data_IF_322861172649
#
_entry.id   IF_322861172649
#
_cell.length_a   1.000
_cell.length_b   1.000
_cell.length_c   1.000
_cell.angle_alpha   90.00
_cell.angle_beta   90.00
_cell.angle_gamma   90.00
#
_symmetry.space_group_name_H-M   'P 1'
#
loop_
_entity.id
_entity.type
_entity.pdbx_description
1 polymer ?
#
# COMPACT_ATOMS: atom_id res chain seq x y z
N UNK A 1 9.29 -17.06 9.00
CA UNK A 1 7.64 -16.83 7.67
C UNK A 1 7.48 -15.85 8.26
N UNK A 2 7.65 -14.73 7.60
CA UNK A 2 7.87 -13.01 7.69
C UNK A 2 5.89 -12.81 7.87
N UNK A 3 5.20 -12.59 9.02
CA UNK A 3 4.01 -11.86 9.19
C UNK A 3 3.98 -10.77 8.37
N UNK A 4 3.00 -10.54 7.75
CA UNK A 4 2.51 -9.09 6.95
C UNK A 4 1.22 -8.42 7.09
N UNK A 5 1.09 -7.37 7.43
CA UNK A 5 -0.09 -6.97 7.22
C UNK A 5 -0.03 -5.52 6.24
N UNK A 6 -1.18 -5.86 5.52
CA UNK A 6 -1.96 -5.49 4.17
C UNK A 6 -2.62 -4.55 4.38
N UNK A 7 -2.68 -3.00 3.88
CA UNK A 7 -3.08 -2.06 4.32
C UNK A 7 -3.64 -1.47 2.45
N UNK A 8 -4.89 -1.32 2.65
CA UNK A 8 -5.82 -1.20 1.54
C UNK A 8 -7.13 -0.16 1.67
N UNK A 9 -7.32 0.44 0.61
CA UNK A 9 -8.60 1.78 0.54
C UNK A 9 -9.77 1.28 -0.59
N UNK A 10 -9.33 0.50 -1.40
CA UNK A 10 -10.35 0.55 -2.46
C UNK A 10 -10.53 -1.34 -3.13
N UNK A 11 -10.29 -1.34 -4.54
CA UNK A 11 -10.84 -2.61 -4.71
C UNK A 11 -9.93 -3.96 -4.61
N UNK A 12 -8.71 -3.72 -3.94
CA UNK A 12 -7.94 -4.72 -3.29
C UNK A 12 -7.17 -5.55 -4.22
N UNK A 13 -7.07 -5.08 -5.78
CA UNK A 13 -6.58 -6.25 -7.06
C UNK A 13 -5.07 -6.06 -6.12
N UNK A 14 -4.27 -5.62 -5.90
CA UNK A 14 -2.94 -5.57 -5.59
C UNK A 14 -2.57 -6.87 -4.45
N UNK A 15 -3.70 -6.24 -3.35
CA UNK A 15 -4.25 -7.68 -2.19
C UNK A 15 -4.10 -8.86 -2.55
N UNK A 16 -4.94 -9.62 -3.48
CA UNK A 16 -5.07 -10.50 -4.26
C UNK A 16 -4.30 -11.07 -4.92
N UNK A 17 -3.50 -10.00 -5.69
CA UNK A 17 -2.20 -10.75 -6.00
C UNK A 17 -0.73 -11.44 -5.12
N UNK A 18 -1.03 -10.49 -3.66
CA UNK A 18 -0.01 -10.88 -3.00
C UNK A 18 -1.18 -12.41 -1.82
N UNK A 19 -1.95 -12.23 -2.13
CA UNK A 19 -2.83 -13.62 -1.32
C UNK A 19 -2.56 -14.78 -2.57
N UNK A 20 -2.76 -14.27 -3.96
CA UNK A 20 -2.92 -15.55 -4.87
C UNK A 20 -1.50 -16.17 -4.94
N UNK A 21 -0.30 -15.23 -4.49
CA UNK A 21 1.04 -15.89 -4.81
C UNK A 21 1.18 -16.60 -3.67
N UNK A 22 0.61 -16.32 -2.25
CA UNK A 22 0.48 -16.86 -1.11
C UNK A 22 0.15 -18.24 -0.84
N UNK A 23 -1.09 -18.29 -1.26
CA UNK A 23 -1.24 -19.60 -1.67
C UNK A 23 -0.89 -20.69 -2.57
N UNK A 24 -0.36 -20.32 -4.12
CA UNK A 24 0.15 -21.06 -5.16
C UNK A 24 1.95 -21.29 -4.83
N UNK A 25 2.14 -20.88 -3.57
CA UNK A 25 3.83 -21.12 -3.45
C UNK A 25 3.60 -21.84 -1.84
N UNK A 26 3.95 -22.85 -1.91
CA UNK A 26 4.56 -23.23 -0.72
C UNK A 26 5.44 -22.81 0.65
N UNK A 27 6.12 -23.09 -0.75
CA UNK A 27 7.81 -21.68 0.25
C UNK A 27 7.36 -20.30 -0.06
N UNK A 28 6.49 -19.94 0.34
CA UNK A 28 6.19 -18.15 0.01
C UNK A 28 6.99 -17.55 1.53
N UNK A 29 7.64 -16.88 1.62
CA UNK A 29 8.46 -16.72 2.77
C UNK A 29 7.72 -15.51 3.75
N UNK A 30 6.32 -15.18 3.07
CA UNK A 30 5.61 -14.28 4.12
C UNK A 30 4.35 -14.75 4.55
N UNK A 31 3.16 -14.46 5.24
CA UNK A 31 2.06 -14.67 5.20
C UNK A 31 1.23 -13.70 5.77
N UNK A 32 -0.08 -13.67 5.14
CA UNK A 32 -0.67 -12.22 5.29
C UNK A 32 -1.83 -12.70 6.69
N UNK A 33 -1.23 -12.18 7.75
CA UNK A 33 -1.79 -12.42 9.20
C UNK A 33 -2.71 -11.35 9.47
N UNK A 34 -3.00 -10.34 8.66
CA UNK A 34 -3.64 -8.79 8.66
C UNK A 34 -3.80 -8.10 7.50
N UNK A 35 -5.46 -7.83 7.10
CA UNK A 35 -5.44 -6.33 6.33
C UNK A 35 -6.30 -5.62 6.62
N UNK A 36 -5.65 -4.19 6.43
CA UNK A 36 -6.49 -3.15 7.18
C UNK A 36 -6.93 -2.11 6.48
N UNK A 37 -8.16 -1.60 6.73
CA UNK A 37 -8.68 -0.51 5.82
C UNK A 37 -9.31 0.49 6.52
N UNK A 38 -8.54 1.58 5.59
CA UNK A 38 -9.30 3.17 6.10
C UNK A 38 -10.78 3.16 5.81
N UNK A 39 -11.24 2.70 4.66
CA UNK A 39 -12.48 2.72 4.11
C UNK A 39 -13.47 1.48 4.42
N UNK A 40 -14.74 1.81 4.84
CA UNK A 40 -15.82 -0.01 5.81
C UNK A 40 -15.98 -0.24 4.12
N UNK A 41 -16.38 0.48 2.91
CA UNK A 41 -16.88 -0.05 2.04
C UNK A 41 -15.60 -0.41 0.58
N UNK A 42 -14.21 -0.61 1.11
CA UNK A 42 -13.17 -1.40 0.68
C UNK A 42 -13.76 -2.75 -0.20
N UNK A 43 -13.57 -3.15 -0.97
CA UNK A 43 -13.90 -4.91 -1.50
C UNK A 43 -12.76 -5.50 -1.29
N UNK A 44 -11.63 -4.51 -1.11
CA UNK A 44 -10.84 -5.32 -0.30
C UNK A 44 -10.86 -6.12 1.20
N UNK A 45 -11.91 -5.73 1.58
CA UNK A 45 -12.50 -6.29 2.60
C UNK A 45 -12.73 -7.51 2.66
N UNK A 46 -13.91 -7.80 1.56
CA UNK A 46 -14.67 -8.81 1.57
C UNK A 46 -13.29 -10.11 0.55
N UNK A 47 -12.30 -9.54 -0.19
CA UNK A 47 -11.27 -10.40 -1.14
C UNK A 47 -10.63 -11.45 0.18
N UNK A 48 -9.99 -10.64 1.46
CA UNK A 48 -9.63 -10.60 2.85
C UNK A 48 -10.62 -11.96 3.81
N UNK A 49 -11.82 -11.58 3.68
CA UNK A 49 -12.53 -12.37 4.12
C UNK A 49 -12.76 -13.56 3.33
N UNK A 50 -13.01 -14.01 2.54
CA UNK A 50 -13.17 -15.02 1.38
C UNK A 50 -11.81 -16.28 1.45
N UNK A 51 -10.29 -15.47 1.77
CA UNK A 51 -9.32 -15.74 1.99
C UNK A 51 -9.05 -16.09 3.59
N UNK A 52 -9.57 -16.08 4.12
CA UNK A 52 -9.85 -16.20 5.74
C UNK A 52 -8.90 -15.37 6.58
N UNK A 53 -8.44 -14.45 5.94
CA UNK A 53 -7.41 -13.57 6.53
C UNK A 53 -8.49 -12.75 7.45
N UNK A 54 -7.61 -12.32 8.87
CA UNK A 54 -8.26 -11.55 9.66
C UNK A 54 -8.44 -9.75 8.95
N UNK A 55 -9.03 -8.96 9.64
CA UNK A 55 -9.80 -7.22 8.90
C UNK A 55 -10.25 -6.72 10.12
N UNK A 56 -9.05 -4.97 9.63
CA UNK A 56 -9.32 -3.86 10.90
C UNK A 56 -9.72 -3.15 9.84
N UNK A 57 -11.26 -2.58 10.33
CA UNK A 57 -11.42 -0.49 10.09
C UNK A 57 -11.01 0.16 11.04
N UNK A 58 -9.83 0.87 10.49
CA UNK A 58 -9.52 2.03 10.82
C UNK A 58 -9.83 3.71 10.69
N UNK A 59 -10.55 3.53 9.87
CA UNK A 59 -11.19 5.15 9.38
C UNK A 59 -11.30 5.90 10.24
N UNK A 60 -11.08 7.09 10.09
CA UNK A 60 -11.01 8.41 10.89
C UNK A 60 -12.67 8.18 11.99
N UNK A 61 -13.54 8.02 11.11
CA UNK A 61 -14.74 7.75 12.18
C UNK A 61 -14.66 6.24 12.41
N UNK A 62 -14.28 5.89 12.67
CA UNK A 62 -14.38 4.60 13.22
C UNK A 62 -13.71 4.36 14.35
N UNK A 63 -12.59 5.33 14.24
CA UNK A 63 -12.01 5.68 15.55
C UNK A 63 -12.20 6.55 16.14
N UNK A 64 -12.66 7.96 16.20
CA UNK A 64 -13.23 8.87 16.76
C UNK A 64 -14.42 9.36 17.24
N UNK A 65 -15.01 8.43 16.10
CA UNK A 65 -16.86 8.53 15.93
C UNK A 65 -16.92 9.78 15.44
N UNK A 66 -18.56 9.75 15.05
CA UNK A 66 -18.89 10.89 14.17
C UNK A 66 -18.49 12.25 14.36
N UNK A 67 -18.72 12.69 15.69
CA UNK A 67 -18.81 14.30 15.98
C UNK A 67 -17.21 14.73 16.11
N UNK A 68 -16.15 13.92 16.37
CA UNK A 68 -14.94 14.09 16.66
C UNK A 68 -14.28 13.93 15.59
N UNK A 69 -14.94 12.92 14.88
CA UNK A 69 -14.01 12.96 13.11
C UNK A 69 -14.71 14.22 11.88
N UNK A 70 -15.65 14.74 12.77
CA UNK A 70 -16.08 15.91 11.87
C UNK A 70 -15.35 17.04 11.89
N UNK A 71 -14.74 17.48 13.26
CA UNK A 71 -14.30 18.30 14.09
C UNK A 71 -12.58 18.68 13.94
N UNK A 72 -12.65 17.10 13.67
CA UNK A 72 -10.47 17.26 13.60
C UNK A 72 -10.06 17.42 12.55
N UNK A 73 -8.97 18.29 12.77
CA UNK A 73 -7.85 18.35 11.60
C UNK A 73 -7.80 17.07 10.72
N UNK A 74 -6.85 17.70 9.31
CA UNK A 74 -6.45 16.74 8.80
C UNK A 74 -5.52 15.45 9.08
N UNK A 75 -4.63 16.53 10.18
CA UNK A 75 -3.33 16.01 10.81
C UNK A 75 -3.97 15.22 11.77
N UNK A 76 -4.73 15.13 12.79
CA UNK A 76 -5.46 15.11 13.87
C UNK A 76 -6.14 13.25 12.99
N UNK A 77 -6.81 13.74 12.41
CA UNK A 77 -7.22 12.59 11.71
C UNK A 77 -6.42 11.11 11.14
N UNK A 78 -5.01 11.91 10.22
CA UNK A 78 -4.40 11.10 10.26
C UNK A 78 -3.39 10.79 11.23
N UNK A 79 -2.89 11.17 12.05
CA UNK A 79 -2.75 10.35 13.48
C UNK A 79 -3.26 9.27 14.09
N UNK A 80 -4.43 9.93 14.33
CA UNK A 80 -5.44 8.50 15.26
C UNK A 80 -5.91 7.39 14.06
N UNK A 81 -5.83 7.85 12.92
CA UNK A 81 -5.84 6.59 11.88
C UNK A 81 -4.91 6.04 11.94
N UNK A 82 -3.49 6.36 11.89
CA UNK A 82 -2.00 5.58 12.06
C UNK A 82 -1.60 5.32 13.17
N UNK A 83 -2.37 5.58 14.44
CA UNK A 83 -2.30 4.92 16.18
C UNK A 83 -2.96 3.36 15.95
N UNK A 84 -4.49 3.89 15.32
CA UNK A 84 -5.43 2.60 15.61
C UNK A 84 -4.89 1.29 14.58
N UNK A 85 -4.11 1.42 13.15
CA UNK A 85 -3.14 0.73 12.71
C UNK A 85 -1.80 0.02 13.42
N UNK A 86 -1.26 0.94 13.66
CA UNK A 86 0.03 0.56 15.12
C UNK A 86 -0.66 -0.32 15.83
N UNK A 87 -1.99 -0.09 16.53
CA UNK A 87 -2.81 -1.23 17.53
C UNK A 87 -3.15 -2.32 17.18
N UNK A 88 -3.46 -2.24 15.45
CA UNK A 88 -3.92 -3.71 15.11
C UNK A 88 -2.99 -4.23 14.69
N UNK A 89 -1.59 -3.90 13.98
CA UNK A 89 -0.40 -4.16 13.85
C UNK A 89 -0.26 -5.09 14.94
N UNK A 90 0.17 -4.66 15.88
CA UNK A 90 0.72 -5.07 17.45
C UNK A 90 -0.38 -5.92 17.96
N UNK A 91 -1.72 -6.07 17.48
CA UNK A 91 -2.78 -7.25 18.12
C UNK A 91 -2.34 -8.25 17.50
N UNK A 92 -2.52 -8.36 15.76
CA UNK A 92 -2.07 -9.74 15.42
C UNK A 92 -0.45 -9.47 15.08
N UNK A 93 -0.14 -9.48 15.44
CA UNK A 93 1.81 -9.81 15.45
C UNK A 93 2.19 -9.49 14.09
N UNK A 94 2.22 -8.43 13.62
CA UNK A 94 2.12 -8.29 12.26
C UNK A 94 3.65 -7.56 12.19
N UNK A 95 4.55 -8.63 11.75
CA UNK A 95 6.36 -8.33 11.31
C UNK A 95 6.77 -7.12 10.29
N UNK A 96 5.88 -6.97 9.30
CA UNK A 96 6.04 -5.85 8.47
C UNK A 96 4.65 -5.28 8.09
N UNK A 97 4.63 -4.03 7.16
CA UNK A 97 3.56 -3.81 6.46
C UNK A 97 3.68 -3.09 5.02
N UNK A 98 2.82 -3.68 4.50
CA UNK A 98 2.67 -3.75 2.49
C UNK A 98 1.15 -2.21 2.39
N UNK A 99 1.50 -1.12 1.86
CA UNK A 99 0.72 -0.90 1.31
C UNK A 99 0.08 -0.62 0.48
N UNK A 100 -0.91 -1.02 -0.17
CA UNK A 100 -1.51 -2.05 -1.27
C UNK A 100 -2.80 -1.06 -2.08
N UNK A 101 -2.84 0.00 -2.26
CA UNK A 101 -3.34 1.00 -2.20
C UNK A 101 -3.92 1.52 -1.15
N UNK A 102 -3.55 2.06 0.02
CA UNK A 102 -3.69 2.84 0.63
C UNK A 102 -3.51 4.56 0.83
N UNK A 103 -4.93 5.45 0.88
CA UNK A 103 -4.64 6.28 0.93
C UNK A 103 -4.31 7.64 1.85
N UNK A 104 -4.67 7.10 3.38
CA UNK A 104 -4.40 7.76 4.46
C UNK A 104 -2.43 7.90 4.38
N UNK A 105 -1.99 8.96 3.99
CA UNK A 105 -1.06 9.02 4.84
C UNK A 105 -0.71 8.73 6.29
N UNK A 106 0.70 7.80 6.26
CA UNK A 106 1.28 7.35 7.78
C UNK A 106 1.79 8.57 8.16
N UNK A 107 1.43 8.34 9.41
CA UNK A 107 2.46 9.67 10.45
C UNK A 107 2.54 8.77 12.13
N UNK A 108 3.50 9.71 12.87
CA UNK A 108 3.47 9.26 14.19
C UNK A 108 3.96 7.96 14.52
N UNK A 109 4.15 7.73 15.26
CA UNK A 109 4.78 6.37 15.97
C UNK A 109 4.92 5.08 14.95
N UNK A 110 3.80 4.84 14.27
CA UNK A 110 4.06 3.92 13.31
C UNK A 110 5.09 3.77 12.27
N UNK A 111 5.66 4.93 11.77
CA UNK A 111 6.74 5.06 11.03
C UNK A 111 7.79 4.57 11.83
N UNK A 112 8.11 5.02 12.67
CA UNK A 112 8.99 4.93 13.79
C UNK A 112 9.47 2.87 14.02
N UNK A 113 8.54 2.43 14.48
CA UNK A 113 8.35 1.32 15.06
C UNK A 113 8.26 0.76 14.24
N UNK A 114 7.94 0.73 12.93
CA UNK A 114 8.23 -0.25 11.69
C UNK A 114 9.16 0.38 10.70
N UNK A 115 10.24 0.63 11.26
CA UNK A 115 11.34 1.48 10.15
C UNK A 115 11.79 0.45 9.68
N UNK A 116 12.04 0.90 7.89
CA UNK A 116 12.59 -0.18 7.17
C UNK A 116 11.81 -1.36 6.91
N UNK A 117 10.25 -1.77 8.10
CA UNK A 117 9.60 -2.74 7.28
C UNK A 117 8.27 -2.04 7.00
N UNK A 118 7.88 -0.90 6.14
CA UNK A 118 6.80 -0.54 5.49
C UNK A 118 7.10 -0.34 4.29
N UNK A 119 6.96 -1.22 3.44
CA UNK A 119 6.88 -0.94 1.45
C UNK A 119 5.33 -0.14 1.48
N UNK A 120 5.52 0.50 0.09
CA UNK A 120 4.18 1.14 -0.39
C UNK A 120 4.41 1.09 -1.79
N UNK A 121 3.35 0.66 -2.62
CA UNK A 121 2.87 0.58 -4.22
C UNK A 121 2.67 2.20 -4.94
N UNK A 122 3.26 2.56 -5.42
CA UNK A 122 3.18 3.84 -5.76
C UNK A 122 3.04 4.11 -7.61
N UNK A 123 1.95 4.23 -8.16
CA UNK A 123 1.51 4.04 -9.66
C UNK A 123 1.91 4.82 -10.89
N UNK A 124 3.46 5.39 -10.31
CA UNK A 124 4.14 5.98 -10.92
C UNK A 124 5.98 5.23 -10.99
N UNK A 125 6.82 5.96 -11.75
CA UNK A 125 8.55 5.83 -11.78
C UNK A 125 8.46 7.27 -10.98
N UNK A 126 8.76 6.60 -9.56
CA UNK A 126 9.65 7.55 -8.74
C UNK A 126 10.80 8.09 -8.96
N UNK A 127 11.26 9.48 -8.85
CA UNK A 127 10.65 10.52 -7.87
C UNK A 127 9.55 10.99 -8.51
N UNK A 128 9.47 11.06 -10.33
CA UNK A 128 8.54 11.85 -10.90
C UNK A 128 6.91 11.42 -10.24
N UNK A 129 6.17 12.28 -10.57
CA UNK A 129 4.69 12.14 -10.01
C UNK A 129 4.56 11.24 -8.58
N UNK A 130 5.27 11.50 -7.71
CA UNK A 130 5.46 11.21 -6.06
C UNK A 130 4.99 12.23 -5.29
N UNK A 131 5.01 12.48 -4.11
CA UNK A 131 4.28 13.08 -3.58
C UNK A 131 2.73 13.68 -2.72
N UNK A 132 2.92 14.32 -1.78
CA UNK A 132 0.83 14.91 -2.08
C UNK A 132 0.50 15.09 -2.95
N UNK A 133 -0.61 14.85 -2.89
CA UNK A 133 -2.04 14.97 -3.79
C UNK A 133 -1.66 13.87 -4.85
N UNK A 134 -0.54 13.47 -5.27
CA UNK A 134 -0.35 12.03 -6.61
C UNK A 134 -0.86 10.99 -5.43
N UNK A 135 -2.17 10.45 -6.35
CA UNK A 135 -2.28 9.32 -6.29
C UNK A 135 -3.89 8.98 -6.72
N UNK A 136 -3.89 7.51 -7.14
CA UNK A 136 -4.61 6.86 -8.25
C UNK A 136 -5.19 7.43 -9.42
N UNK A 137 -6.04 7.88 -10.10
CA UNK A 137 -6.09 8.58 -11.66
C UNK A 137 -5.33 9.60 -11.80
N UNK A 138 -5.05 10.60 -10.69
CA UNK A 138 -4.44 11.98 -10.72
C UNK A 138 -3.16 11.66 -11.09
N UNK A 139 -2.17 10.34 -11.02
CA UNK A 139 -1.33 10.57 -11.21
C UNK A 139 -0.70 10.22 -12.64
N UNK A 140 -2.06 9.17 -12.99
CA UNK A 140 -1.82 8.77 -14.59
C UNK A 140 -2.36 10.14 -15.33
N UNK A 141 -3.58 11.00 -14.88
CA UNK A 141 -3.38 12.49 -15.61
C UNK A 141 -2.22 12.96 -15.74
N UNK A 142 -1.50 13.56 -15.04
CA UNK A 142 -0.83 14.16 -14.38
C UNK A 142 1.08 13.66 -15.36
N UNK A 143 0.83 12.38 -16.18
CA UNK A 143 1.71 11.76 -16.73
C UNK A 143 1.45 11.86 -18.11
N UNK A 144 -0.03 11.73 -18.61
CA UNK A 144 -0.55 12.11 -19.87
C UNK A 144 -0.08 14.06 -20.20
N UNK A 145 -0.80 14.41 -19.32
CA UNK A 145 0.14 15.94 -18.91
C UNK A 145 1.20 16.35 -19.24
N UNK A 146 2.09 15.31 -18.86
CA UNK A 146 3.41 15.62 -19.22
C UNK A 146 3.73 15.41 -20.17
N UNK A 147 3.20 14.40 -21.09
CA UNK A 147 3.43 13.82 -22.50
C UNK A 147 4.81 12.86 -22.47
N UNK A 148 4.71 12.03 -20.75
CA UNK A 148 5.78 11.48 -20.72
C UNK A 148 5.55 9.95 -21.40
N UNK A 149 7.10 9.28 -22.45
CA UNK A 149 6.76 7.87 -23.20
C UNK A 149 6.86 6.77 -22.29
N UNK A 150 6.98 7.14 -20.69
CA UNK A 150 7.26 5.97 -20.10
C UNK A 150 6.66 6.09 -18.65
N UNK A 151 5.97 5.10 -18.45
CA UNK A 151 4.99 4.85 -16.59
C UNK A 151 5.01 3.69 -16.52
N UNK A 152 4.35 3.53 -15.37
CA UNK A 152 4.76 2.45 -14.12
C UNK A 152 4.16 1.89 -13.05
N UNK A 153 5.02 1.76 -12.34
CA UNK A 153 4.80 1.23 -11.12
C UNK A 153 6.34 1.16 -10.08
N UNK A 154 6.32 1.42 -8.80
CA UNK A 154 7.38 2.06 -7.99
C UNK A 154 6.96 1.02 -6.67
N UNK A 155 7.81 0.40 -6.27
CA UNK A 155 7.50 -0.18 -4.68
C UNK A 155 9.09 0.43 -3.95
N UNK A 156 8.46 1.45 -2.61
CA UNK A 156 9.43 1.72 -2.39
C UNK A 156 8.82 1.85 -0.91
N UNK A 157 10.33 1.79 -0.21
CA UNK A 157 9.95 1.76 1.61
C UNK A 157 9.41 3.29 2.15
N UNK A 158 8.71 3.11 3.04
CA UNK A 158 8.13 3.98 3.68
C UNK A 158 8.91 4.89 4.69
N UNK A 159 9.19 6.31 4.78
CA UNK A 159 9.92 7.39 5.80
C UNK A 159 8.94 8.12 6.36
N UNK A 160 9.42 9.15 6.55
CA UNK A 160 9.10 10.45 7.13
C UNK A 160 8.39 10.97 6.11
N UNK A 161 8.34 11.01 4.84
CA UNK A 161 8.49 11.92 3.77
C UNK A 161 6.86 11.31 2.93
N UNK A 162 6.69 12.25 1.85
CA UNK A 162 5.30 10.81 0.95
C UNK A 162 6.11 10.90 0.05
N UNK A 163 6.21 9.88 -0.39
CA UNK A 163 7.46 8.76 -1.51
C UNK A 163 8.40 8.86 -1.60
N UNK A 164 9.13 9.62 -0.43
CA UNK A 164 10.68 9.48 -0.34
C UNK A 164 11.43 8.73 -0.30
N UNK A 165 11.20 7.29 -0.02
CA UNK A 165 11.81 6.16 0.46
C UNK A 165 12.46 5.37 -0.68
N UNK A 166 14.15 4.65 -0.18
CA UNK A 166 14.35 4.29 -0.91
C UNK A 166 13.69 3.29 -1.75
N UNK A 167 13.64 2.83 -3.54
CA UNK A 167 13.19 2.01 -4.13
C UNK A 167 13.62 0.75 -4.01
N UNK A 168 12.85 -0.29 -4.14
CA UNK A 168 12.68 -1.62 -4.52
C UNK A 168 12.95 -2.08 -5.47
N UNK A 169 11.76 -1.79 -5.70
CA UNK A 169 11.15 -2.39 -7.47
C UNK A 169 10.49 -1.30 -8.13
N UNK A 170 11.16 -0.95 -9.68
CA UNK A 170 10.44 -0.59 -10.41
C UNK A 170 10.12 -1.30 -11.59
N UNK A 171 8.92 -1.03 -12.30
CA UNK A 171 8.63 -1.55 -12.95
C UNK A 171 7.63 -0.56 -14.57
N UNK A 172 8.12 -0.66 -15.74
CA UNK A 172 7.98 0.76 -16.54
C UNK A 172 7.05 -0.20 -17.73
N UNK A 173 6.07 0.76 -17.74
CA UNK A 173 5.21 0.36 -19.28
C UNK A 173 5.45 1.73 -20.30
N UNK A 174 5.12 1.34 -21.53
CA UNK A 174 5.25 2.34 -22.47
C UNK A 174 3.36 3.40 -22.27
N UNK A 175 3.83 4.70 -22.57
CA UNK A 175 2.87 5.54 -22.22
C UNK A 175 2.50 5.63 -23.76
N UNK A 176 1.06 5.20 -24.35
CA UNK A 176 0.42 5.36 -25.84
C UNK A 176 -0.10 6.93 -26.43
N UNK A 177 0.11 7.09 -27.70
CA UNK A 177 -0.09 8.85 -28.12
C UNK A 177 -1.35 8.91 -28.03
N UNK A 178 -2.70 8.49 -27.56
CA UNK A 178 -3.97 8.13 -27.35
C UNK A 178 -4.69 7.97 -26.35
N UNK A 179 -3.66 7.22 -25.15
CA UNK A 179 -3.79 6.74 -23.69
C UNK A 179 -5.09 7.95 -23.17
N UNK A 180 -5.74 7.60 -22.49
CA UNK A 180 -6.69 8.21 -21.41
C UNK A 180 -5.69 7.42 -19.98
N UNK A 181 -5.88 7.77 -19.14
CA UNK A 181 -5.67 7.81 -17.50
C UNK A 181 -6.46 6.41 -17.46
N UNK A 182 -7.82 6.07 -17.80
CA UNK A 182 -7.84 4.73 -17.75
C UNK A 182 -6.88 3.81 -18.10
N UNK A 183 -6.50 4.03 -19.62
CA UNK A 183 -6.14 2.49 -20.37
C UNK A 183 -4.60 2.57 -20.12
N UNK A 184 -3.72 3.80 -19.98
CA UNK A 184 -2.86 3.69 -18.55
C UNK A 184 -2.74 3.04 -17.83
N UNK A 185 -3.68 3.27 -16.49
CA UNK A 185 -4.39 2.10 -16.00
C UNK A 185 -4.21 0.66 -15.94
N UNK A 186 -5.20 0.49 -16.92
CA UNK A 186 -4.96 -0.85 -17.23
C UNK A 186 -3.89 -1.40 -17.86
N UNK A 187 -3.26 -0.59 -18.28
CA UNK A 187 -1.93 -1.47 -18.86
C UNK A 187 -0.64 -1.16 -17.34
N UNK A 188 -0.73 -0.38 -16.31
CA UNK A 188 -0.21 -0.25 -14.97
C UNK A 188 -0.39 -1.58 -14.19
N UNK A 189 -1.42 -1.79 -14.57
CA UNK A 189 -2.21 -2.69 -13.18
C UNK A 189 -1.64 -4.06 -12.88
N UNK A 190 -1.33 -4.93 -14.21
CA UNK A 190 -1.00 -5.99 -14.45
C UNK A 190 0.79 -5.73 -13.34
N UNK A 191 1.60 -4.94 -14.23
CA UNK A 191 2.85 -4.86 -13.31
C UNK A 191 2.87 -4.11 -12.04
N UNK A 192 2.03 -3.64 -11.61
CA UNK A 192 1.59 -3.60 -10.07
C UNK A 192 1.36 -4.63 -9.38
N UNK A 193 0.50 -5.62 -9.84
CA UNK A 193 0.18 -6.82 -9.11
C UNK A 193 1.91 -7.87 -8.78
N UNK A 194 2.64 -8.08 -10.46
CA UNK A 194 3.96 -8.33 -10.11
C UNK A 194 4.67 -7.44 -9.10
N UNK A 195 5.02 -6.29 -9.11
CA UNK A 195 6.10 -5.45 -8.79
C UNK A 195 5.79 -5.47 -6.89
N UNK A 196 4.36 -5.57 -6.84
CA UNK A 196 3.64 -5.63 -5.44
C UNK A 196 4.22 -7.23 -4.77
N UNK A 197 4.27 -7.77 -5.12
CA UNK A 197 4.41 -9.48 -4.34
C UNK A 197 5.66 -9.66 -4.58
N UNK A 198 7.11 -8.86 -5.99
CA UNK A 198 8.47 -9.02 -5.53
C UNK A 198 9.07 -7.62 -4.95
N UNK A 199 7.87 -7.11 -4.46
CA UNK A 199 8.75 -5.93 -2.99
C UNK A 199 8.25 -6.93 -1.78
N UNK A 200 7.50 -7.58 -1.45
CA UNK A 200 7.13 -8.42 -0.50
C UNK A 200 8.19 -9.79 -0.41
N UNK A 201 8.35 -10.33 -1.46
CA UNK A 201 9.36 -10.98 -1.08
C UNK A 201 10.91 -10.66 -0.97
N UNK A 202 11.09 -9.24 -1.41
CA UNK A 202 12.59 -8.74 -1.07
C UNK A 202 12.13 -8.23 0.49
N UNK A 203 11.44 -7.84 0.81
CA UNK A 203 11.13 -7.40 2.14
C UNK A 203 11.47 -8.48 3.12
N UNK A 204 10.23 -9.34 2.66
CA UNK A 204 10.89 -10.88 3.29
C UNK A 204 12.36 -11.34 3.81
N UNK A 205 13.09 -11.45 2.56
CA UNK A 205 14.09 -11.82 2.57
C UNK A 205 14.98 -10.99 3.36
N UNK A 206 14.93 -9.65 3.44
CA UNK A 206 15.98 -8.77 4.02
C UNK A 206 15.48 -8.58 5.20
N UNK A 207 14.29 -9.05 5.77
CA UNK A 207 13.71 -8.53 7.26
C UNK A 207 14.44 -10.27 8.32
N UNK A 208 14.66 -11.22 7.26
CA UNK A 208 15.25 -12.69 7.75
C UNK A 208 16.63 -12.58 7.46
N UNK A 209 17.31 -11.88 6.68
CA UNK A 209 18.77 -11.86 6.72
C UNK A 209 19.49 -10.93 8.12
N UNK A 210 18.84 -10.05 8.88
CA UNK A 210 18.80 -8.93 9.45
C UNK A 210 18.60 -10.04 10.99
N UNK A 211 17.76 -11.05 11.09
CA UNK A 211 17.67 -11.74 12.74
C UNK A 211 18.69 -12.70 12.84
N UNK A 212 19.78 -12.70 12.07
CA UNK A 212 20.29 -14.05 11.88
C UNK A 212 21.74 -13.38 12.23
#
# INVERSE_FOLDING_TARGET
MLSIAVFVSGSGTNLQALIDYEKSHTSCPYRISLVVSDRKDAYALERAKKAGIATELVSAYAVLGKEKAEAASRDEKRLAVSNAALAACKKHKADAIVLAGWLTVLCGPIIGEYRGKIINLHPALLPKFGGEGMWGRHVHEAVIAAREKESGCTVHFVDSGCDTGAILVQKKVSVMPDDTPETLYDRIAPVEHEAIVEGALILARRLHENEG
#
